data_IF_604688052264
#
_entry.id   IF_604688052264
#
_cell.length_a   1.000
_cell.length_b   1.000
_cell.length_c   1.000
_cell.angle_alpha   90.00
_cell.angle_beta   90.00
_cell.angle_gamma   90.00
#
_symmetry.space_group_name_H-M   'P 1'
#
loop_
_entity.id
_entity.type
_entity.pdbx_description
1 polymer ?
#
# COMPACT_ATOMS: atom_id res chain seq x y z
N UNK A 1 31.91 -62.20 -29.34
CA UNK A 1 33.61 -61.37 -29.25
C UNK A 1 32.90 -60.67 -29.67
N UNK A 2 33.10 -59.67 -28.26
CA UNK A 2 33.65 -57.96 -28.73
C UNK A 2 31.70 -57.01 -29.07
N UNK A 3 31.22 -56.81 -28.08
CA UNK A 3 30.21 -55.82 -27.64
C UNK A 3 30.90 -54.27 -27.80
N UNK A 4 30.55 -53.47 -28.70
CA UNK A 4 30.96 -52.00 -28.88
C UNK A 4 30.04 -51.04 -28.35
N UNK A 5 30.20 -50.74 -27.09
CA UNK A 5 29.16 -49.68 -26.31
C UNK A 5 29.91 -48.19 -26.86
N UNK A 6 28.99 -47.49 -27.64
CA UNK A 6 29.20 -46.55 -28.02
C UNK A 6 27.98 -45.35 -26.72
N UNK A 7 28.84 -44.97 -25.93
CA UNK A 7 28.54 -43.54 -24.80
C UNK A 7 28.18 -42.82 -25.61
N UNK A 8 26.96 -42.21 -26.06
CA UNK A 8 26.64 -40.74 -26.25
C UNK A 8 26.02 -39.63 -24.82
N UNK A 9 26.88 -39.35 -24.69
CA UNK A 9 26.70 -37.90 -23.47
C UNK A 9 26.00 -36.92 -24.17
N UNK A 10 25.04 -37.29 -23.69
CA UNK A 10 23.31 -36.12 -24.37
C UNK A 10 23.34 -35.01 -23.14
N UNK A 11 24.12 -34.07 -23.77
CA UNK A 11 24.30 -32.58 -22.65
C UNK A 11 22.70 -32.21 -22.11
N UNK A 12 22.36 -32.38 -20.85
CA UNK A 12 21.46 -31.62 -20.20
C UNK A 12 21.66 -30.03 -20.87
N UNK A 13 20.41 -29.46 -21.62
CA UNK A 13 20.26 -28.53 -21.88
C UNK A 13 19.50 -27.64 -20.56
N UNK A 14 20.28 -26.62 -19.47
CA UNK A 14 19.94 -26.01 -18.94
C UNK A 14 19.07 -24.68 -19.89
N UNK A 15 17.68 -24.86 -19.87
CA UNK A 15 17.19 -23.80 -20.08
C UNK A 15 16.86 -22.42 -19.27
N UNK A 16 18.34 -21.53 -19.21
CA UNK A 16 18.32 -20.48 -18.56
C UNK A 16 17.29 -19.72 -19.39
N UNK A 17 15.73 -20.10 -18.42
CA UNK A 17 14.84 -18.57 -19.04
C UNK A 17 15.07 -17.52 -18.07
N UNK A 18 15.83 -16.66 -18.84
CA UNK A 18 16.22 -15.30 -18.55
C UNK A 18 14.78 -14.85 -18.65
N UNK A 19 13.96 -14.45 -17.02
CA UNK A 19 13.21 -13.71 -16.82
C UNK A 19 13.97 -12.11 -17.18
N UNK A 20 13.45 -11.59 -17.82
CA UNK A 20 13.74 -10.40 -18.39
C UNK A 20 13.25 -9.12 -17.47
N UNK A 21 13.97 -9.32 -16.53
CA UNK A 21 13.08 -8.31 -15.20
C UNK A 21 13.58 -6.61 -15.80
N UNK A 22 12.62 -6.48 -17.01
CA UNK A 22 12.37 -5.04 -17.25
C UNK A 22 11.88 -4.07 -16.10
N UNK A 23 12.92 -3.87 -15.87
CA UNK A 23 12.88 -2.23 -14.65
C UNK A 23 11.00 -1.85 -15.44
N UNK A 24 10.28 -0.95 -14.39
CA UNK A 24 9.15 -0.59 -14.26
C UNK A 24 9.59 1.11 -14.97
N UNK A 25 8.42 1.21 -15.78
CA UNK A 25 8.82 2.64 -16.64
C UNK A 25 8.67 3.68 -15.62
N UNK A 26 8.98 4.99 -15.76
CA UNK A 26 8.48 6.15 -14.99
C UNK A 26 6.79 6.58 -14.80
N UNK A 27 6.33 6.88 -13.99
CA UNK A 27 5.12 6.80 -13.47
C UNK A 27 4.67 5.77 -14.34
N UNK A 28 4.80 4.19 -14.40
CA UNK A 28 4.08 3.45 -14.08
C UNK A 28 3.72 2.92 -12.73
N UNK A 29 2.22 2.50 -12.52
CA UNK A 29 2.41 2.23 -11.41
C UNK A 29 2.31 0.52 -11.08
N UNK A 30 3.20 0.71 -9.77
CA UNK A 30 3.37 -0.91 -8.95
C UNK A 30 2.82 -0.95 -8.37
N UNK A 31 2.30 -2.57 -7.80
CA UNK A 31 1.97 -3.07 -6.79
C UNK A 31 2.63 -3.38 -5.61
N UNK A 32 1.85 -2.89 -4.28
CA UNK A 32 2.94 -3.19 -3.36
C UNK A 32 2.25 -4.74 -2.74
N UNK A 33 3.48 -5.60 -1.75
CA UNK A 33 3.40 -6.56 -1.15
C UNK A 33 2.55 -5.92 0.02
N UNK A 34 2.64 -6.50 0.97
CA UNK A 34 2.47 -6.46 2.70
C UNK A 34 3.57 -5.76 3.71
N UNK A 35 5.01 -6.61 2.98
CA UNK A 35 6.41 -6.19 3.24
C UNK A 35 6.45 -4.82 2.78
N UNK A 36 6.51 -4.21 1.56
CA UNK A 36 6.34 -2.89 1.16
C UNK A 36 5.55 -2.04 1.51
N UNK A 37 4.25 -2.63 1.89
CA UNK A 37 3.25 -1.38 2.62
C UNK A 37 3.75 -1.09 4.32
N UNK A 38 4.39 -1.99 4.68
CA UNK A 38 4.51 -1.99 6.19
C UNK A 38 6.05 -1.33 6.38
N UNK A 39 6.93 -1.20 5.27
CA UNK A 39 8.21 -0.38 5.00
C UNK A 39 7.88 1.01 4.55
N UNK A 40 6.96 1.69 4.17
CA UNK A 40 6.27 2.81 3.50
C UNK A 40 5.59 3.07 4.40
N UNK A 41 4.56 2.29 5.42
CA UNK A 41 3.87 2.84 6.89
C UNK A 41 4.89 3.12 7.93
N UNK A 42 6.00 2.54 8.13
CA UNK A 42 7.32 2.39 8.82
C UNK A 42 7.72 3.86 8.61
N UNK A 43 8.24 3.81 7.52
CA UNK A 43 9.41 5.21 6.70
C UNK A 43 8.17 6.68 7.10
N UNK A 44 6.71 6.73 6.61
CA UNK A 44 6.43 7.76 7.09
C UNK A 44 5.77 8.32 8.36
N UNK A 45 6.11 7.05 8.85
CA UNK A 45 5.94 7.62 10.53
C UNK A 45 4.22 7.23 10.96
N UNK A 46 3.62 6.71 10.06
CA UNK A 46 2.17 5.61 10.37
C UNK A 46 2.69 4.46 11.12
N UNK A 47 1.32 4.40 11.84
CA UNK A 47 1.29 3.47 12.45
C UNK A 47 0.38 2.67 12.52
N UNK A 48 0.13 1.42 11.37
CA UNK A 48 -0.92 0.51 11.46
C UNK A 48 -1.59 -0.35 12.59
N UNK A 49 -2.59 -0.15 13.18
CA UNK A 49 -3.17 -0.80 14.72
C UNK A 49 -2.92 -2.08 14.25
N UNK A 50 -2.85 -3.43 15.34
CA UNK A 50 -2.89 -4.60 15.30
C UNK A 50 -4.52 -4.77 14.97
N UNK A 51 -4.36 -5.81 14.13
CA UNK A 51 -5.92 -6.25 13.81
C UNK A 51 -6.28 -5.56 12.12
N UNK A 52 -5.52 -4.86 11.46
CA UNK A 52 -5.98 -4.40 10.37
C UNK A 52 -4.91 -5.09 9.54
N UNK A 53 -5.31 -5.61 8.50
CA UNK A 53 -4.79 -6.97 7.70
C UNK A 53 -4.12 -6.01 6.18
N UNK A 54 -3.13 -6.06 5.61
CA UNK A 54 -2.63 -5.37 4.53
C UNK A 54 -3.95 -5.90 3.11
N UNK A 55 -4.55 -5.36 2.33
CA UNK A 55 -5.72 -5.89 1.26
C UNK A 55 -4.66 -5.51 -0.13
N UNK A 56 -4.60 -4.46 -0.12
CA UNK A 56 -3.59 -3.87 -1.29
C UNK A 56 -3.13 -2.81 -1.31
N UNK A 57 -1.71 -2.76 -2.75
CA UNK A 57 -1.68 -0.98 -2.17
C UNK A 57 -0.93 -0.96 -3.23
N UNK A 58 -0.08 0.46 -4.21
CA UNK A 58 0.51 0.86 -4.96
C UNK A 58 1.56 1.47 -4.80
N UNK A 59 2.10 1.73 -5.35
CA UNK A 59 3.40 2.97 -5.64
C UNK A 59 3.25 3.34 -6.81
N UNK A 60 4.06 4.50 -7.88
CA UNK A 60 4.47 4.88 -8.70
C UNK A 60 6.17 4.75 -9.15
N UNK A 61 6.53 4.55 -10.14
CA UNK A 61 8.05 4.72 -10.16
C UNK A 61 8.25 6.55 -10.97
N UNK A 62 8.82 6.83 -9.86
CA UNK A 62 9.60 8.57 -9.80
C UNK A 62 10.73 8.42 -10.31
N UNK A 63 11.04 9.67 -10.97
CA UNK A 63 12.35 10.12 -11.69
C UNK A 63 13.81 10.49 -10.51
N UNK A 64 12.84 11.32 -9.75
CA UNK A 64 13.33 11.90 -8.89
C UNK A 64 12.26 11.92 -7.70
N UNK A 65 13.10 12.38 -6.27
CA UNK A 65 12.13 12.24 -4.87
C UNK A 65 11.61 10.38 -4.43
N UNK A 66 10.77 10.98 -3.27
CA UNK A 66 10.02 10.04 -3.05
C UNK A 66 8.56 9.71 -3.74
N UNK A 67 8.53 8.32 -3.92
CA UNK A 67 7.41 8.16 -5.01
C UNK A 67 6.03 8.58 -3.74
N UNK A 68 4.81 8.67 -4.79
CA UNK A 68 3.72 8.77 -3.59
C UNK A 68 3.56 6.86 -3.67
N UNK A 69 2.75 6.98 -2.62
CA UNK A 69 2.17 5.65 -2.41
C UNK A 69 0.87 5.47 -1.78
N UNK A 70 -0.31 4.60 -2.07
CA UNK A 70 -1.34 4.31 -1.00
C UNK A 70 -1.52 2.85 -0.81
N UNK A 71 -1.91 2.95 -0.03
CA UNK A 71 -2.67 1.08 0.56
C UNK A 71 -3.69 1.42 1.26
N UNK A 72 -4.42 -0.05 1.03
CA UNK A 72 -5.85 -0.11 1.93
C UNK A 72 -5.70 -1.26 2.99
N UNK A 73 -5.88 -1.60 4.21
CA UNK A 73 -6.13 -2.72 5.03
C UNK A 73 -7.38 -2.71 5.25
N UNK A 74 -7.53 -3.92 6.28
CA UNK A 74 -9.47 -4.36 6.22
C UNK A 74 -8.67 -5.12 7.73
N UNK A 75 -9.95 -4.51 8.43
CA UNK A 75 -10.25 -5.44 10.15
C UNK A 75 -11.71 -5.16 10.69
N UNK A 76 -12.19 -5.83 11.29
CA UNK A 76 -13.50 -6.32 11.80
C UNK A 76 -13.76 -4.63 11.86
N UNK A 77 -15.24 -4.75 12.61
CA UNK A 77 -16.28 -3.54 12.38
C UNK A 77 -15.83 -3.14 13.46
N UNK A 78 -15.19 -3.43 14.91
CA UNK A 78 -14.76 -2.85 15.95
C UNK A 78 -14.17 -1.85 15.88
N UNK A 79 -13.39 -1.65 14.87
CA UNK A 79 -12.19 -0.90 14.21
C UNK A 79 -12.85 0.09 13.92
N UNK A 80 -13.74 -0.34 13.74
CA UNK A 80 -14.73 1.77 12.39
C UNK A 80 -15.19 2.83 13.44
N UNK A 81 -14.63 3.18 14.78
CA UNK A 81 -14.96 4.08 15.17
C UNK A 81 -13.53 4.99 15.32
N UNK A 82 -12.07 4.68 15.02
CA UNK A 82 -11.36 5.57 15.09
C UNK A 82 -10.02 5.40 15.88
N UNK A 83 -10.39 4.72 17.04
CA UNK A 83 -10.18 4.98 18.48
C UNK A 83 -8.92 4.04 18.60
N UNK A 84 -8.64 3.08 17.94
CA UNK A 84 -7.51 2.08 17.80
C UNK A 84 -6.48 2.89 16.99
N UNK A 85 -7.04 3.46 15.62
CA UNK A 85 -6.27 4.22 14.72
C UNK A 85 -5.48 5.38 15.55
N UNK A 86 -6.11 5.97 16.33
CA UNK A 86 -5.60 7.21 16.55
C UNK A 86 -4.91 7.17 17.66
N UNK A 87 -4.99 6.49 18.55
CA UNK A 87 -4.28 5.90 20.07
C UNK A 87 -2.68 5.42 19.16
N UNK A 88 -2.85 4.51 17.98
CA UNK A 88 -1.45 4.19 17.29
C UNK A 88 -0.64 5.37 16.69
N UNK A 89 -1.18 6.95 16.68
CA UNK A 89 -0.53 7.52 16.01
C UNK A 89 -0.90 8.53 16.49
N UNK A 90 -0.03 9.29 17.82
CA UNK A 90 -0.25 10.03 18.53
C UNK A 90 0.50 11.68 18.29
N UNK A 91 1.47 11.15 17.22
CA UNK A 91 1.57 12.91 16.09
C UNK A 91 1.01 13.19 15.36
N UNK A 92 0.22 12.09 15.18
CA UNK A 92 -1.35 12.87 13.84
C UNK A 92 -2.14 13.53 14.75
N UNK A 93 -2.61 14.33 14.41
CA UNK A 93 -4.16 14.92 15.21
C UNK A 93 -5.08 13.84 15.17
N UNK A 94 -6.04 13.64 16.36
CA UNK A 94 -7.32 12.49 16.29
C UNK A 94 -8.14 12.58 15.16
N UNK A 95 -8.58 11.00 14.70
CA UNK A 95 -9.13 10.89 13.57
C UNK A 95 -10.67 11.67 13.64
N UNK A 96 -11.28 12.64 12.63
CA UNK A 96 -12.09 13.36 13.11
C UNK A 96 -13.09 13.25 11.30
N UNK A 97 -14.21 13.43 11.87
CA UNK A 97 -15.59 13.23 10.52
C UNK A 97 -15.29 14.51 9.61
N UNK A 98 -15.08 14.14 8.49
CA UNK A 98 -14.33 14.81 6.89
C UNK A 98 -15.54 14.49 6.08
N UNK A 99 -16.38 15.53 5.39
CA UNK A 99 -17.13 15.70 4.30
C UNK A 99 -16.10 14.66 3.00
N UNK A 100 -16.86 13.37 2.53
CA UNK A 100 -16.23 12.97 1.80
C UNK A 100 -15.62 14.28 0.67
N UNK A 101 -16.21 15.32 0.32
CA UNK A 101 -15.86 16.32 -1.21
C UNK A 101 -14.52 17.20 -0.39
N UNK A 102 -14.41 16.75 0.82
CA UNK A 102 -12.82 17.54 1.56
C UNK A 102 -11.58 16.46 1.78
N UNK A 103 -11.99 15.60 1.12
CA UNK A 103 -10.78 14.62 1.41
C UNK A 103 -9.47 14.99 0.17
N UNK A 104 -8.10 15.10 0.60
CA UNK A 104 -7.44 15.18 -0.26
C UNK A 104 -7.06 14.54 -1.05
N UNK A 105 -6.51 14.74 -2.35
CA UNK A 105 -6.40 14.06 -3.81
C UNK A 105 -5.39 12.87 -3.21
N UNK A 106 -5.73 11.40 -3.49
CA UNK A 106 -4.60 10.25 -2.73
C UNK A 106 -5.42 8.97 -3.42
N UNK A 107 -5.64 8.59 -4.81
CA UNK A 107 -5.75 7.61 -5.42
C UNK A 107 -6.80 6.68 -5.01
N UNK A 108 -7.72 7.24 -3.79
CA UNK A 108 -8.87 6.19 -3.39
C UNK A 108 -9.60 5.03 -3.43
N UNK A 109 -10.07 6.28 -4.93
CA UNK A 109 -10.76 4.98 -5.56
C UNK A 109 -10.20 3.73 -6.59
N UNK A 110 -8.90 3.98 -6.51
CA UNK A 110 -8.21 2.69 -7.11
C UNK A 110 -8.14 1.83 -6.16
N UNK A 111 -7.88 2.02 -4.84
CA UNK A 111 -8.02 0.82 -3.59
C UNK A 111 -9.53 0.45 -3.11
N UNK A 112 -10.40 1.23 -3.70
CA UNK A 112 -11.89 1.14 -4.23
C UNK A 112 -12.69 1.58 -2.53
N UNK A 113 -12.23 3.10 -2.11
CA UNK A 113 -12.78 3.85 -0.97
C UNK A 113 -14.22 4.16 -1.94
N UNK A 114 -15.13 3.50 -1.39
CA UNK A 114 -16.24 4.10 -1.80
C UNK A 114 -16.91 5.48 -0.66
N UNK A 115 -17.36 6.80 -0.76
CA UNK A 115 -17.68 7.57 0.33
C UNK A 115 -18.62 8.39 -0.06
N UNK A 116 -19.66 8.72 0.15
CA UNK A 116 -20.75 9.19 0.31
C UNK A 116 -21.37 10.16 0.74
N UNK A 117 -20.99 10.62 2.15
CA UNK A 117 -21.21 11.45 2.79
C UNK A 117 -19.92 12.19 4.40
N UNK A 118 -19.76 11.56 4.40
CA UNK A 118 -18.56 11.16 5.63
C UNK A 118 -17.54 10.58 6.15
N UNK A 119 -16.33 10.46 6.43
CA UNK A 119 -15.32 9.37 6.59
C UNK A 119 -14.88 10.06 7.97
N UNK A 120 -14.55 8.66 8.57
CA UNK A 120 -13.05 9.55 9.76
C UNK A 120 -11.57 9.72 8.47
N UNK A 121 -11.31 10.82 8.91
CA UNK A 121 -9.61 11.21 8.45
C UNK A 121 -9.02 11.48 9.46
N UNK A 122 -7.53 11.79 9.32
CA UNK A 122 -6.12 12.16 9.99
C UNK A 122 -5.33 12.50 9.07
N UNK A 123 -4.57 13.85 9.07
CA UNK A 123 -3.67 13.88 8.42
C UNK A 123 -2.26 14.50 9.41
N UNK A 124 -0.94 14.71 8.59
CA UNK A 124 0.13 14.86 8.79
C UNK A 124 1.32 14.92 8.37
N UNK A 125 2.03 16.28 7.82
CA UNK A 125 1.77 17.52 8.82
C UNK A 125 0.49 17.91 7.91
N UNK A 126 -0.54 18.64 8.72
CA UNK A 126 -1.10 18.84 8.54
C UNK A 126 -1.90 19.54 7.10
N UNK A 127 -0.38 20.37 6.63
CA UNK A 127 -0.22 21.53 5.92
C UNK A 127 -0.89 20.36 4.07
N UNK A 128 -1.19 19.49 4.12
CA UNK A 128 -1.46 18.64 2.76
C UNK A 128 -0.36 19.09 1.79
N UNK A 129 1.07 18.81 2.38
CA UNK A 129 2.02 19.17 0.98
C UNK A 129 2.86 17.99 0.64
N UNK A 130 3.53 17.98 -0.16
CA UNK A 130 4.76 16.94 0.25
C UNK A 130 5.06 16.73 0.98
N UNK A 131 5.19 15.42 1.21
CA UNK A 131 5.32 14.33 2.47
C UNK A 131 4.27 14.20 3.19
N UNK A 132 3.25 14.82 2.99
CA UNK A 132 1.67 14.60 3.55
C UNK A 132 1.79 12.79 3.74
N UNK A 133 0.86 12.52 4.88
CA UNK A 133 0.25 11.10 5.40
C UNK A 133 -1.56 11.07 5.51
N UNK A 134 -2.10 10.69 4.81
CA UNK A 134 -3.34 11.11 4.74
C UNK A 134 -3.95 9.82 5.10
N UNK A 135 -4.90 9.11 6.18
CA UNK A 135 -5.20 8.32 6.85
C UNK A 135 -6.96 8.92 6.51
N UNK A 136 -7.33 7.65 6.48
CA UNK A 136 -9.03 7.71 5.89
C UNK A 136 -9.16 6.04 5.93
N UNK A 137 -10.55 6.34 7.56
CA UNK A 137 -10.99 5.12 7.61
C UNK A 137 -12.58 5.31 7.68
N UNK A 138 -13.03 3.94 6.91
CA UNK A 138 -14.64 3.69 6.74
C UNK A 138 -14.99 2.44 7.65
N UNK A 139 -15.92 2.54 7.79
CA UNK A 139 -16.35 1.09 8.67
C UNK A 139 -18.04 0.92 8.32
N UNK A 140 -18.22 -0.10 8.25
CA UNK A 140 -19.44 -0.82 7.96
C UNK A 140 -19.83 -2.19 8.83
N UNK A 141 -21.07 -3.18 8.60
CA UNK A 141 -21.68 -4.32 9.38
C UNK A 141 -20.68 -5.31 8.57
N UNK A 142 -19.88 -5.21 7.62
CA UNK A 142 -18.58 -5.70 6.88
C UNK A 142 -17.16 -5.89 7.35
N UNK A 143 -16.90 -4.65 8.47
CA UNK A 143 -15.61 -4.32 8.59
C UNK A 143 -15.36 -2.89 8.53
N UNK A 144 -14.19 -2.60 8.88
CA UNK A 144 -13.38 -1.44 8.95
C UNK A 144 -12.17 -1.51 7.93
N UNK A 145 -12.40 -0.62 7.21
CA UNK A 145 -11.49 -0.18 6.22
C UNK A 145 -10.54 0.95 6.22
N UNK A 146 -9.13 0.63 6.48
CA UNK A 146 -8.18 1.71 6.43
C UNK A 146 -7.42 2.28 5.15
N UNK A 147 -7.33 3.03 4.77
CA UNK A 147 -6.62 3.79 3.36
C UNK A 147 -5.80 4.97 4.14
N UNK A 148 -4.27 4.47 3.54
CA UNK A 148 -3.32 5.36 3.50
C UNK A 148 -3.13 5.83 2.12
N UNK A 149 -2.30 7.09 2.21
CA UNK A 149 -2.13 7.86 1.27
C UNK A 149 -0.69 8.74 1.57
N UNK A 150 0.22 8.45 0.84
CA UNK A 150 1.54 9.50 1.05
C UNK A 150 1.90 10.47 -0.36
N UNK A 151 1.90 11.58 -0.10
CA UNK A 151 2.21 12.42 -1.42
C UNK A 151 3.84 12.21 -2.22
N UNK A 152 4.26 11.45 -1.38
CA UNK A 152 5.55 11.46 -2.05
C UNK A 152 6.62 13.09 -1.51
N UNK A 153 7.39 13.24 -2.18
CA UNK A 153 8.49 14.44 -2.17
C UNK A 153 9.26 14.71 -3.35
#
# INVERSE_FOLDING_TARGET
>A
MAQRRTSICILAMLSSALIACGAPEIGQQVELDAEDAAAYTQRDGFTVPDGFVFSRGHTSTEFVGRAPWSARFEASDEFSDGVAVTAANPSFPPMMETPCSALPPGGWTSLGLTCTLTVLSTQYPPSGKLDSVTAVLTGDERGASLFLYSAGH
#
